data_IF_900371318634
#
_entry.id   IF_900371318634
#
_cell.length_a   1.000
_cell.length_b   1.000
_cell.length_c   1.000
_cell.angle_alpha   90.00
_cell.angle_beta   90.00
_cell.angle_gamma   90.00
#
_symmetry.space_group_name_H-M   'P 1'
#
loop_
_entity.id
_entity.type
_entity.pdbx_description
1 polymer ?
#
# COMPACT_ATOMS: atom_id res chain seq x y z
N UNK A 1 -3.53 53.12 -46.34
CA UNK A 1 -2.70 52.79 -45.32
C UNK A 1 -3.33 52.09 -44.16
N UNK A 2 -3.98 50.96 -44.07
CA UNK A 2 -4.74 50.64 -42.99
C UNK A 2 -3.27 49.57 -41.65
N UNK A 3 -3.34 49.38 -40.44
CA UNK A 3 -4.68 49.47 -39.33
C UNK A 3 -4.24 49.66 -38.06
N UNK A 4 -4.93 50.31 -36.99
CA UNK A 4 -5.06 50.47 -35.96
C UNK A 4 -5.51 48.70 -35.52
N UNK A 5 -5.16 48.04 -34.37
CA UNK A 5 -5.63 47.30 -33.83
C UNK A 5 -5.50 45.70 -33.65
N UNK A 6 -4.42 44.93 -33.49
CA UNK A 6 -4.83 43.68 -32.91
C UNK A 6 -4.50 43.25 -31.40
N UNK A 7 -5.42 43.61 -30.67
CA UNK A 7 -5.71 42.64 -28.94
C UNK A 7 -4.28 41.52 -28.88
N UNK A 8 -3.67 42.22 -27.48
CA UNK A 8 -2.90 41.57 -26.65
C UNK A 8 -3.68 39.91 -26.37
N UNK A 9 -3.20 39.05 -26.87
CA UNK A 9 -3.55 37.65 -26.82
C UNK A 9 -3.21 37.27 -25.29
N UNK A 10 -4.51 36.94 -24.50
CA UNK A 10 -4.12 36.69 -23.23
C UNK A 10 -3.70 35.13 -23.30
N UNK A 11 -2.28 34.97 -22.92
CA UNK A 11 -1.55 33.27 -22.80
C UNK A 11 -2.15 32.43 -21.59
N UNK A 12 -3.42 32.20 -21.74
CA UNK A 12 -4.47 31.19 -20.73
C UNK A 12 -3.32 30.26 -20.73
N UNK A 13 -2.79 29.99 -19.57
CA UNK A 13 -1.86 28.73 -18.66
C UNK A 13 -3.15 27.38 -18.89
N UNK A 14 -3.19 26.88 -20.25
CA UNK A 14 -3.57 25.51 -20.39
C UNK A 14 -2.52 24.59 -20.18
N UNK A 15 -1.69 24.47 -19.30
CA UNK A 15 -1.02 23.28 -18.85
C UNK A 15 -1.65 22.28 -18.95
N UNK A 16 -1.75 21.42 -20.03
CA UNK A 16 -2.89 20.19 -20.36
C UNK A 16 -2.87 19.23 -19.43
N UNK A 17 -4.51 19.42 -18.60
CA UNK A 17 -4.37 18.31 -18.01
C UNK A 17 -4.82 16.67 -18.64
N UNK A 18 -4.61 17.00 -20.03
CA UNK A 18 -4.56 16.01 -21.26
C UNK A 18 -3.30 14.76 -20.83
N UNK A 19 -2.16 15.50 -20.34
CA UNK A 19 -0.68 14.78 -19.79
C UNK A 19 -0.63 14.07 -19.12
N UNK A 20 -1.80 14.76 -17.66
CA UNK A 20 -1.50 13.49 -16.75
C UNK A 20 -2.16 12.56 -16.99
N UNK A 21 -3.25 12.47 -18.04
CA UNK A 21 -3.68 10.81 -17.88
C UNK A 21 -3.27 10.41 -19.04
N UNK A 22 -2.57 10.61 -20.03
CA UNK A 22 -1.87 10.48 -21.26
C UNK A 22 -0.63 9.17 -20.81
N UNK A 23 0.08 9.06 -19.19
CA UNK A 23 0.78 8.43 -19.10
C UNK A 23 0.09 7.10 -18.74
N UNK A 24 -0.21 6.08 -19.59
CA UNK A 24 -0.07 4.54 -19.44
C UNK A 24 0.68 4.04 -19.23
N UNK A 25 0.71 4.25 -17.68
CA UNK A 25 1.20 3.41 -16.58
C UNK A 25 1.62 2.27 -17.14
N UNK A 26 2.66 1.50 -17.33
CA UNK A 26 3.26 -0.12 -17.76
C UNK A 26 1.98 -0.69 -17.13
N UNK A 27 1.03 -1.20 -17.83
CA UNK A 27 0.15 -2.64 -17.43
C UNK A 27 1.10 -3.57 -16.80
N UNK A 28 1.68 -3.42 -15.39
CA UNK A 28 2.41 -3.84 -14.62
C UNK A 28 1.39 -5.05 -14.64
N UNK A 29 0.99 -6.16 -15.10
CA UNK A 29 0.43 -7.47 -15.23
C UNK A 29 -0.26 -7.95 -13.60
N UNK A 30 -0.21 -6.52 -12.71
CA UNK A 30 -1.24 -6.86 -11.32
C UNK A 30 -2.30 -7.51 -11.51
N UNK A 31 -2.66 -9.15 -11.65
CA UNK A 31 -3.99 -10.03 -12.13
C UNK A 31 -4.10 -10.76 -10.80
N UNK A 32 -5.33 -11.47 -11.14
CA UNK A 32 -6.12 -11.84 -9.87
C UNK A 32 -4.79 -13.29 -9.67
N UNK A 33 -4.14 -13.33 -10.27
CA UNK A 33 -3.07 -14.90 -9.97
C UNK A 33 -2.04 -14.28 -8.93
N UNK A 34 -1.93 -12.58 -8.73
CA UNK A 34 -0.93 -12.32 -8.09
C UNK A 34 -1.45 -12.21 -6.54
N UNK A 35 -2.58 -12.21 -6.49
CA UNK A 35 -3.19 -12.29 -5.00
C UNK A 35 -2.84 -13.57 -4.13
N UNK A 36 -2.13 -13.98 -3.45
CA UNK A 36 -1.72 -15.27 -2.68
C UNK A 36 -2.58 -15.01 -1.47
N UNK A 37 -3.29 -16.29 -1.31
CA UNK A 37 -3.57 -16.72 -0.18
C UNK A 37 -3.16 -17.35 1.03
N UNK A 38 -2.90 -17.06 1.93
CA UNK A 38 -2.15 -17.45 3.08
C UNK A 38 -3.09 -18.68 3.68
N UNK A 39 -3.12 -19.96 3.73
CA UNK A 39 -3.36 -21.09 4.13
C UNK A 39 -2.98 -21.78 6.08
N UNK A 40 -3.79 -21.63 6.70
CA UNK A 40 -3.37 -22.26 8.42
C UNK A 40 -2.39 -21.29 8.80
N UNK A 41 -1.52 -21.68 9.06
CA UNK A 41 -0.09 -20.70 9.70
C UNK A 41 0.44 -19.98 9.18
N UNK A 42 0.30 -19.78 7.79
CA UNK A 42 1.26 -19.27 6.91
C UNK A 42 1.39 -17.90 7.00
N UNK A 43 0.13 -17.30 7.39
CA UNK A 43 -0.16 -15.89 7.32
C UNK A 43 0.78 -15.50 9.22
N UNK A 44 0.93 -16.51 9.88
CA UNK A 44 1.01 -16.48 11.25
C UNK A 44 3.03 -16.36 10.91
N UNK A 45 3.71 -17.10 10.07
CA UNK A 45 5.00 -17.09 10.28
C UNK A 45 5.66 -16.38 8.98
N UNK A 46 5.02 -15.73 8.06
CA UNK A 46 5.01 -14.76 7.20
C UNK A 46 5.13 -13.41 7.80
N UNK A 47 4.59 -13.25 9.16
CA UNK A 47 4.46 -11.59 9.72
C UNK A 47 4.58 -12.03 10.81
N UNK A 48 5.16 -12.82 11.74
CA UNK A 48 5.30 -12.76 13.22
C UNK A 48 4.74 -11.48 13.96
N UNK A 49 5.43 -10.08 13.55
CA UNK A 49 5.16 -9.13 14.22
C UNK A 49 3.56 -8.51 14.39
N UNK A 50 2.81 -9.51 13.51
CA UNK A 50 1.21 -9.11 13.75
C UNK A 50 0.42 -9.89 15.04
N UNK A 51 0.98 -11.02 15.42
CA UNK A 51 0.40 -11.67 16.02
C UNK A 51 1.57 -11.88 17.31
N UNK A 52 2.62 -11.47 17.45
CA UNK A 52 3.67 -11.85 18.50
C UNK A 52 3.95 -10.32 18.76
N UNK A 53 3.78 -9.29 18.26
CA UNK A 53 4.45 -7.86 18.68
C UNK A 53 5.87 -7.88 17.59
N UNK A 54 6.54 -8.99 17.15
CA UNK A 54 8.02 -9.12 16.61
C UNK A 54 8.47 -10.22 16.85
N UNK A 55 9.97 -10.18 16.59
CA UNK A 55 10.98 -11.61 17.02
C UNK A 55 11.84 -11.54 17.84
N UNK A 56 11.94 -9.93 18.46
CA UNK A 56 12.95 -10.01 19.46
C UNK A 56 12.79 -10.60 20.65
N UNK A 57 13.73 -10.82 21.70
CA UNK A 57 13.13 -11.41 23.45
C UNK A 57 12.09 -10.78 24.08
N UNK A 58 11.49 -9.73 23.46
CA UNK A 58 9.98 -9.37 23.98
C UNK A 58 9.14 -10.30 23.74
N UNK A 59 9.56 -10.45 22.33
CA UNK A 59 7.65 -10.94 21.86
C UNK A 59 8.32 -12.97 21.64
N UNK A 60 9.25 -13.04 22.10
CA UNK A 60 9.12 -14.27 22.86
C UNK A 60 8.88 -14.58 24.43
N UNK A 61 9.07 -13.68 24.95
CA UNK A 61 8.46 -13.79 26.07
C UNK A 61 7.22 -13.33 26.21
N UNK A 62 6.43 -12.58 25.35
CA UNK A 62 4.75 -12.78 25.04
C UNK A 62 4.47 -13.95 24.48
N UNK A 63 5.26 -14.41 23.87
CA UNK A 63 4.78 -16.14 23.59
C UNK A 63 4.41 -17.12 24.72
N UNK A 64 5.63 -17.11 25.74
CA UNK A 64 5.54 -17.66 27.08
C UNK A 64 4.59 -17.00 27.54
N UNK A 65 3.92 -15.69 28.09
CA UNK A 65 2.79 -15.40 28.47
C UNK A 65 1.71 -16.01 28.01
N UNK A 66 1.37 -15.82 26.75
CA UNK A 66 0.31 -16.39 25.95
C UNK A 66 0.06 -17.76 26.29
N UNK A 67 0.94 -18.83 26.11
CA UNK A 67 0.75 -20.30 26.56
C UNK A 67 0.52 -20.37 27.80
N UNK A 68 1.29 -19.48 28.92
CA UNK A 68 0.70 -19.99 30.48
C UNK A 68 -0.70 -19.25 30.67
N UNK A 69 -1.17 -18.27 30.06
CA UNK A 69 -2.40 -17.78 30.30
C UNK A 69 -3.54 -18.51 29.56
N UNK A 70 -3.55 -19.41 28.57
CA UNK A 70 -4.15 -20.68 28.23
C UNK A 70 -3.91 -21.62 29.18
N UNK A 71 -3.37 -22.09 29.85
CA UNK A 71 -3.09 -23.42 30.62
C UNK A 71 -3.74 -22.96 31.84
N UNK A 72 -3.73 -21.32 32.26
CA UNK A 72 -4.41 -21.39 33.71
C UNK A 72 -5.90 -20.74 33.75
N UNK A 73 -6.49 -20.71 32.18
CA UNK A 73 -7.93 -20.73 31.87
C UNK A 73 -8.32 -21.79 32.11
N UNK A 74 -7.47 -23.36 31.23
CA UNK A 74 -7.60 -24.56 31.16
C UNK A 74 -7.90 -25.26 32.66
N UNK A 75 -7.33 -24.47 33.43
CA UNK A 75 -7.09 -25.41 34.58
C UNK A 75 -8.23 -25.31 35.76
#
# INVERSE_FOLDING_TARGET
>A
MPGIGSRVQLKHTSVAMADLFSASLPQDSYTATDIEVLEGLEPVRRRPGMYVGGTDSAALHHLLTELLDNAMDEA
#
